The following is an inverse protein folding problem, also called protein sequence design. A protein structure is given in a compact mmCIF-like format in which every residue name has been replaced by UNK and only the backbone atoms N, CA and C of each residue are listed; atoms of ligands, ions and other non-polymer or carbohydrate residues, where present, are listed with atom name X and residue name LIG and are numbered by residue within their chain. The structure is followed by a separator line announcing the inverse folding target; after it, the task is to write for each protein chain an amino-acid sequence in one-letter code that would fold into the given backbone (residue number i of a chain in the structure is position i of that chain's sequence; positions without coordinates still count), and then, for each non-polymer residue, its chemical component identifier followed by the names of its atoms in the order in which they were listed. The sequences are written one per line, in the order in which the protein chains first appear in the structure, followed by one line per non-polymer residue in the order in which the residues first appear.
data_IF_349951894296
#
_entry.id   IF_349951894296
#
_cell.length_a   1.000
_cell.length_b   1.000
_cell.length_c   1.000
_cell.angle_alpha   90.00
_cell.angle_beta   90.00
_cell.angle_gamma   90.00
#
_symmetry.space_group_name_H-M   'P 1'
#
loop_
_entity.id
_entity.type
_entity.pdbx_description
1 polymer ?
#
# COMPACT_ATOMS: atom_id res chain seq x y z
N UNK A 1 22.21 -80.32 -73.63
CA UNK A 1 21.69 -80.32 -72.13
C UNK A 1 21.91 -78.97 -71.73
N UNK A 2 20.59 -77.87 -72.14
CA UNK A 2 20.78 -76.70 -71.15
C UNK A 2 20.05 -76.88 -69.82
N UNK A 3 20.93 -76.16 -68.92
CA UNK A 3 20.02 -76.42 -67.81
C UNK A 3 19.98 -75.26 -67.28
N UNK A 4 18.59 -74.39 -67.17
CA UNK A 4 18.37 -73.16 -66.72
C UNK A 4 17.90 -73.14 -65.35
N UNK A 5 19.16 -72.44 -64.66
CA UNK A 5 18.70 -72.59 -63.59
C UNK A 5 17.70 -71.06 -63.09
N UNK A 6 16.88 -71.24 -62.52
CA UNK A 6 16.08 -70.36 -62.17
C UNK A 6 14.71 -71.15 -60.94
N UNK A 7 15.36 -70.13 -59.86
CA UNK A 7 14.43 -69.83 -58.70
C UNK A 7 15.27 -70.74 -57.48
N UNK A 8 15.72 -69.19 -56.93
CA UNK A 8 16.44 -69.06 -55.69
C UNK A 8 16.17 -67.94 -55.10
N UNK A 9 15.13 -67.09 -55.23
CA UNK A 9 15.11 -65.82 -54.08
C UNK A 9 13.86 -66.21 -53.74
N UNK A 10 14.60 -66.73 -52.06
CA UNK A 10 13.50 -67.42 -51.30
C UNK A 10 14.19 -65.89 -50.41
N UNK A 11 13.18 -65.30 -49.90
CA UNK A 11 13.57 -64.27 -48.40
C UNK A 11 13.33 -62.79 -48.59
N UNK A 12 12.39 -62.25 -49.20
CA UNK A 12 12.11 -60.99 -49.38
C UNK A 12 11.46 -60.99 -47.84
N UNK A 13 12.50 -60.75 -46.68
CA UNK A 13 12.27 -60.77 -45.36
C UNK A 13 10.79 -60.13 -44.99
N UNK A 14 10.20 -61.32 -44.29
CA UNK A 14 8.53 -60.49 -44.12
C UNK A 14 8.56 -60.04 -42.24
N UNK A 15 9.68 -59.51 -41.94
CA UNK A 15 9.41 -58.86 -40.97
C UNK A 15 8.77 -57.72 -40.48
N UNK A 16 8.43 -57.83 -39.63
CA UNK A 16 7.54 -56.71 -38.97
C UNK A 16 8.11 -54.90 -38.97
N UNK A 17 9.31 -55.21 -39.01
CA UNK A 17 10.16 -53.95 -38.98
C UNK A 17 9.98 -53.55 -40.48
N UNK A 18 10.28 -54.33 -41.37
CA UNK A 18 9.80 -54.02 -42.44
C UNK A 18 8.47 -53.41 -43.37
N UNK A 19 7.47 -54.53 -42.75
CA UNK A 19 6.35 -53.64 -42.83
C UNK A 19 6.24 -52.37 -42.15
N UNK A 20 6.67 -51.97 -40.80
CA UNK A 20 6.57 -50.27 -40.49
C UNK A 20 7.25 -49.65 -41.71
N UNK A 21 8.95 -49.86 -41.93
CA UNK A 21 9.81 -49.13 -43.20
C UNK A 21 8.95 -48.55 -43.99
N UNK A 22 7.97 -49.83 -44.57
CA UNK A 22 7.35 -49.47 -46.11
C UNK A 22 6.21 -48.46 -46.01
N UNK A 23 5.40 -48.45 -44.94
CA UNK A 23 4.34 -47.78 -44.78
C UNK A 23 5.15 -45.93 -44.54
N UNK A 24 4.03 -45.41 -45.08
CA UNK A 24 3.97 -44.10 -45.06
C UNK A 24 3.30 -43.44 -43.72
N UNK A 25 3.82 -42.05 -42.89
CA UNK A 25 2.93 -41.16 -42.23
C UNK A 25 1.97 -40.80 -42.93
N UNK A 26 0.96 -40.80 -41.96
CA UNK A 26 -0.66 -40.17 -42.02
C UNK A 26 -0.41 -39.04 -42.59
N UNK A 27 -0.76 -38.12 -43.66
CA UNK A 27 -0.23 -36.49 -44.59
C UNK A 27 1.10 -36.54 -44.90
N UNK A 28 1.93 -37.52 -45.02
CA UNK A 28 2.93 -37.87 -45.68
C UNK A 28 2.95 -38.72 -46.95
N UNK A 29 2.77 -38.32 -47.98
CA UNK A 29 2.50 -39.50 -49.23
C UNK A 29 4.27 -39.35 -49.87
N UNK A 30 5.20 -38.88 -49.56
CA UNK A 30 6.28 -38.76 -50.85
C UNK A 30 7.55 -39.90 -50.28
N UNK A 31 7.18 -40.37 -48.81
CA UNK A 31 8.26 -40.69 -47.84
C UNK A 31 8.03 -41.78 -47.56
N UNK A 32 8.29 -42.89 -47.45
CA UNK A 32 7.95 -44.07 -46.31
C UNK A 32 8.61 -43.71 -44.75
N UNK A 33 8.20 -44.45 -43.74
CA UNK A 33 8.69 -44.12 -42.15
C UNK A 33 9.96 -44.78 -42.54
N UNK A 34 10.67 -45.68 -42.77
CA UNK A 34 11.79 -45.87 -43.18
C UNK A 34 12.65 -44.57 -43.80
N UNK A 35 12.70 -44.35 -45.22
CA UNK A 35 12.97 -43.35 -45.40
C UNK A 35 13.40 -42.21 -44.78
N UNK A 36 12.29 -41.63 -43.75
CA UNK A 36 12.01 -40.65 -42.72
C UNK A 36 13.04 -41.06 -41.28
N UNK A 37 13.01 -41.86 -40.74
CA UNK A 37 13.56 -42.17 -39.85
C UNK A 37 15.13 -42.93 -39.71
N UNK A 38 15.65 -43.95 -40.48
CA UNK A 38 16.74 -44.30 -40.98
C UNK A 38 17.99 -43.31 -41.21
N UNK A 39 17.48 -42.60 -42.06
CA UNK A 39 18.42 -41.40 -42.53
C UNK A 39 18.77 -40.45 -41.50
N UNK A 40 18.14 -40.61 -40.71
CA UNK A 40 17.93 -39.01 -39.75
C UNK A 40 19.70 -38.63 -39.25
N UNK A 41 20.09 -37.33 -39.71
CA UNK A 41 21.30 -36.97 -39.71
C UNK A 41 21.61 -36.43 -38.36
N UNK A 42 20.61 -36.33 -37.52
CA UNK A 42 20.42 -36.31 -35.70
C UNK A 42 20.73 -37.10 -35.21
N UNK A 43 20.78 -38.53 -35.67
CA UNK A 43 20.51 -39.75 -34.82
C UNK A 43 22.38 -40.78 -34.76
N UNK A 44 22.64 -40.77 -34.11
CA UNK A 44 24.29 -41.31 -33.45
C UNK A 44 24.42 -42.98 -33.52
N UNK A 45 22.78 -43.29 -33.27
CA UNK A 45 22.91 -44.72 -33.38
C UNK A 45 20.76 -44.71 -33.79
N UNK A 46 20.91 -46.02 -34.84
CA UNK A 46 19.27 -45.97 -34.52
C UNK A 46 19.48 -47.79 -34.58
N UNK A 47 18.10 -48.00 -33.87
CA UNK A 47 18.08 -49.66 -33.60
C UNK A 47 16.43 -49.48 -33.73
N UNK A 48 16.05 -50.74 -34.22
CA UNK A 48 14.36 -51.01 -34.20
C UNK A 48 14.49 -52.83 -33.97
N UNK A 49 13.49 -53.07 -32.98
CA UNK A 49 13.62 -53.81 -32.21
C UNK A 49 11.89 -54.47 -32.52
N UNK A 50 11.63 -55.49 -32.59
CA UNK A 50 10.05 -56.24 -33.42
C UNK A 50 10.10 -57.51 -31.61
N UNK A 51 8.58 -57.27 -31.72
CA UNK A 51 8.00 -58.72 -30.33
C UNK A 51 6.70 -59.40 -31.25
N UNK A 52 7.39 -60.19 -31.82
CA UNK A 52 6.26 -60.97 -32.37
C UNK A 52 5.61 -61.27 -31.90
N UNK A 53 5.18 -62.06 -30.14
CA UNK A 53 4.21 -62.20 -29.91
C UNK A 53 3.03 -61.09 -29.41
N UNK A 54 3.66 -59.60 -29.67
CA UNK A 54 2.80 -58.76 -29.71
C UNK A 54 2.20 -57.90 -30.76
N UNK A 55 2.79 -58.30 -32.09
CA UNK A 55 2.79 -57.67 -33.32
C UNK A 55 3.97 -56.21 -33.56
N UNK A 56 4.64 -56.18 -32.67
CA UNK A 56 5.18 -54.65 -32.14
C UNK A 56 6.43 -54.29 -32.63
N UNK A 57 6.59 -52.99 -33.04
CA UNK A 57 7.94 -52.80 -33.48
C UNK A 57 8.29 -51.32 -32.43
N UNK A 58 9.29 -51.62 -32.11
CA UNK A 58 9.94 -50.05 -31.10
C UNK A 58 11.37 -49.51 -31.97
N UNK A 59 11.11 -48.78 -32.61
CA UNK A 59 12.30 -47.67 -33.18
C UNK A 59 12.85 -46.62 -32.25
N UNK A 60 14.24 -46.77 -31.83
CA UNK A 60 14.67 -45.93 -30.99
C UNK A 60 15.65 -45.59 -31.85
N UNK A 61 16.03 -43.62 -31.51
CA UNK A 61 17.30 -43.39 -32.26
C UNK A 61 18.19 -42.31 -30.95
N UNK A 62 19.09 -42.42 -30.75
CA UNK A 62 20.01 -42.17 -30.07
C UNK A 62 20.32 -40.52 -30.29
N UNK A 63 20.32 -39.90 -29.96
CA UNK A 63 20.70 -38.18 -30.49
C UNK A 63 22.22 -38.13 -30.81
N UNK A 64 22.75 -37.76 -31.35
CA UNK A 64 23.69 -36.93 -31.74
C UNK A 64 23.87 -35.88 -30.84
N UNK A 65 25.09 -35.66 -29.91
CA UNK A 65 25.53 -34.67 -29.15
C UNK A 65 25.88 -33.25 -30.10
N UNK A 66 25.11 -32.37 -29.88
CA UNK A 66 25.37 -31.22 -30.21
C UNK A 66 26.54 -30.11 -29.44
N UNK A 67 26.76 -29.59 -30.08
CA UNK A 67 27.85 -28.41 -29.34
C UNK A 67 27.69 -27.81 -27.98
N UNK A 68 26.50 -27.54 -27.64
CA UNK A 68 26.23 -26.56 -26.63
C UNK A 68 25.05 -27.37 -25.93
N UNK A 69 23.84 -28.47 -26.34
CA UNK A 69 22.80 -28.82 -25.75
C UNK A 69 22.68 -29.72 -24.85
N UNK A 70 23.65 -30.93 -25.23
CA UNK A 70 24.30 -31.37 -24.28
C UNK A 70 25.93 -31.23 -23.12
N UNK A 71 26.13 -30.07 -23.91
CA UNK A 71 27.24 -29.58 -22.56
C UNK A 71 26.87 -29.44 -21.27
N UNK A 72 26.86 -29.60 -20.27
CA UNK A 72 26.52 -29.44 -18.93
C UNK A 72 28.09 -29.09 -18.83
N UNK A 73 27.70 -27.98 -18.30
CA UNK A 73 29.65 -26.79 -17.53
C UNK A 73 29.05 -26.64 -16.15
N UNK A 74 29.90 -27.57 -15.26
CA UNK A 74 29.80 -27.54 -13.60
C UNK A 74 30.31 -26.16 -12.95
N UNK A 75 31.44 -25.66 -14.09
CA UNK A 75 31.62 -24.19 -13.38
C UNK A 75 30.78 -23.37 -13.88
N UNK A 76 29.80 -23.22 -14.81
CA UNK A 76 28.78 -22.48 -14.72
C UNK A 76 27.68 -22.70 -13.98
N UNK A 77 27.27 -24.12 -13.49
CA UNK A 77 26.31 -24.48 -12.61
C UNK A 77 26.52 -24.00 -11.72
N UNK A 78 27.96 -24.26 -11.21
CA UNK A 78 28.42 -23.62 -9.88
C UNK A 78 28.51 -22.25 -9.21
N UNK A 79 28.61 -21.60 -10.77
CA UNK A 79 28.65 -20.31 -10.44
C UNK A 79 27.72 -19.43 -10.66
N UNK A 80 26.03 -20.05 -11.40
CA UNK A 80 24.95 -20.11 -11.35
C UNK A 80 24.14 -19.95 -10.22
N UNK A 81 24.64 -21.30 -8.95
CA UNK A 81 24.24 -21.80 -7.92
C UNK A 81 24.65 -20.40 -6.68
N UNK A 82 26.06 -20.12 -6.86
CA UNK A 82 26.89 -18.85 -6.06
C UNK A 82 25.33 -17.28 -6.53
N UNK A 83 25.85 -17.16 -7.79
CA UNK A 83 24.98 -16.13 -8.06
C UNK A 83 23.29 -16.01 -7.25
N UNK A 84 22.43 -17.13 -7.41
CA UNK A 84 21.35 -17.36 -7.11
C UNK A 84 20.82 -17.25 -5.72
N UNK A 85 21.80 -17.80 -5.03
CA UNK A 85 22.38 -17.76 -3.48
C UNK A 85 21.98 -16.15 -3.15
N UNK A 86 23.37 -15.57 -3.75
CA UNK A 86 23.78 -14.65 -3.42
C UNK A 86 22.68 -12.97 -3.78
N UNK A 87 22.16 -13.66 -5.03
CA UNK A 87 20.40 -12.86 -5.10
C UNK A 87 19.70 -12.61 -3.98
N UNK A 88 19.23 -14.18 -3.60
CA UNK A 88 18.02 -13.69 -2.79
C UNK A 88 18.99 -13.54 -1.31
N UNK A 89 19.83 -13.81 -0.90
CA UNK A 89 20.64 -13.17 0.42
C UNK A 89 20.72 -11.49 0.66
N UNK A 90 21.32 -11.29 -1.03
CA UNK A 90 20.87 -9.52 -1.14
C UNK A 90 19.34 -9.31 -1.16
N UNK A 91 18.28 -9.59 -1.47
CA UNK A 91 17.31 -8.90 -1.77
C UNK A 91 16.54 -9.32 0.03
N UNK A 92 17.15 -10.06 0.20
CA UNK A 92 16.71 -10.27 2.14
C UNK A 92 17.41 -8.86 2.85
N UNK A 93 18.54 -8.62 2.31
CA UNK A 93 19.19 -7.94 3.16
C UNK A 93 18.43 -6.05 2.23
N UNK A 94 18.12 -6.06 1.57
CA UNK A 94 17.21 -4.81 1.09
C UNK A 94 15.62 -4.83 1.34
N UNK A 95 15.05 -6.02 1.70
CA UNK A 95 14.27 -5.99 2.92
C UNK A 95 14.42 -5.32 4.18
N UNK A 96 15.69 -5.67 5.06
CA UNK A 96 15.73 -5.52 6.01
C UNK A 96 16.02 -3.90 6.07
N UNK A 97 16.71 -3.67 5.39
CA UNK A 97 17.21 -2.18 5.41
C UNK A 97 16.24 -1.02 5.08
N UNK A 98 14.88 -1.70 3.99
CA UNK A 98 13.72 -1.18 3.95
C UNK A 98 13.30 -0.67 5.07
N UNK A 99 12.87 -1.82 5.82
CA UNK A 99 11.94 -2.02 7.96
C UNK A 99 13.25 -0.71 8.01
N UNK A 100 14.51 -0.72 8.64
CA UNK A 100 15.04 0.09 9.28
C UNK A 100 14.71 1.48 9.04
N UNK A 101 14.56 1.90 7.64
CA UNK A 101 14.52 3.14 6.87
C UNK A 101 13.29 3.21 7.25
N UNK A 102 12.04 2.93 6.93
CA UNK A 102 10.93 3.04 7.78
C UNK A 102 10.60 3.62 9.48
N UNK A 103 11.20 2.59 9.93
CA UNK A 103 11.56 2.77 11.55
C UNK A 103 12.38 3.99 11.53
N UNK A 104 13.23 4.64 10.87
CA UNK A 104 14.21 5.45 11.38
C UNK A 104 13.08 7.07 10.75
N UNK A 105 12.41 6.47 9.71
CA UNK A 105 11.46 7.78 9.72
C UNK A 105 10.53 8.40 10.51
N UNK A 106 9.88 6.66 11.00
CA UNK A 106 8.79 7.38 12.41
C UNK A 106 9.60 8.07 13.77
N UNK A 107 11.04 7.81 13.78
CA UNK A 107 11.76 8.26 15.21
C UNK A 107 11.90 9.60 14.58
N UNK A 108 11.97 10.14 13.43
CA UNK A 108 12.50 11.52 12.93
C UNK A 108 10.67 12.30 13.53
N UNK A 109 10.11 11.67 12.85
CA UNK A 109 8.61 12.00 13.30
C UNK A 109 8.19 12.11 14.45
N UNK A 110 8.41 11.24 15.28
CA UNK A 110 8.56 11.84 17.17
C UNK A 110 9.14 12.70 17.68
N UNK A 111 10.63 12.64 16.87
CA UNK A 111 11.53 13.59 17.83
C UNK A 111 10.98 14.86 17.21
N UNK A 112 10.78 15.59 16.20
CA UNK A 112 9.81 16.40 15.40
C UNK A 112 9.02 17.00 16.38
N UNK A 113 7.97 15.98 16.76
CA UNK A 113 6.70 16.17 17.80
C UNK A 113 7.21 16.76 19.21
N UNK A 114 8.59 15.99 19.54
CA UNK A 114 9.27 16.07 21.22
C UNK A 114 9.89 17.15 21.09
N UNK A 115 9.96 18.09 20.19
CA UNK A 115 11.03 19.28 20.02
C UNK A 115 10.01 20.27 20.50
N UNK A 116 8.73 20.08 19.55
CA UNK A 116 7.94 21.14 19.36
C UNK A 116 7.12 21.15 20.68
N UNK A 117 6.89 19.76 21.59
CA UNK A 117 6.20 19.83 22.92
C UNK A 117 6.96 20.67 24.08
N UNK A 118 8.25 20.22 23.59
CA UNK A 118 9.29 20.94 24.48
C UNK A 118 9.16 22.48 24.66
N UNK A 119 9.50 23.08 23.20
CA UNK A 119 9.54 24.41 23.35
C UNK A 119 7.90 25.27 24.14
N UNK A 120 6.57 24.21 23.63
CA UNK A 120 5.36 25.09 24.80
C UNK A 120 5.64 24.52 26.42
N UNK A 121 6.38 23.56 26.07
CA UNK A 121 6.95 23.44 27.73
C UNK A 121 7.30 24.50 28.51
N UNK A 122 8.87 24.65 27.71
CA UNK A 122 9.67 25.41 28.59
C UNK A 122 9.25 27.08 28.65
N UNK A 123 8.98 27.44 27.58
CA UNK A 123 8.74 28.90 27.17
C UNK A 123 7.33 29.46 28.15
N UNK A 124 7.16 30.20 29.34
CA UNK A 124 6.20 30.46 29.85
C UNK A 124 4.63 31.00 28.92
N UNK A 125 4.69 30.56 28.04
CA UNK A 125 3.22 30.51 26.98
C UNK A 125 2.68 29.78 27.28
N UNK A 126 1.57 30.67 26.48
CA UNK A 126 -0.11 30.46 27.09
C UNK A 126 -0.14 29.28 25.50
N UNK A 127 -0.52 27.60 25.64
CA UNK A 127 -0.48 26.92 25.07
C UNK A 127 -1.57 27.11 23.96
N UNK A 128 -2.48 27.82 23.92
CA UNK A 128 -3.77 28.49 23.33
C UNK A 128 -3.01 29.63 21.53
N UNK A 129 -1.85 30.00 22.30
CA UNK A 129 -1.12 30.77 21.27
C UNK A 129 -0.79 30.24 20.15
N UNK A 130 -0.90 28.15 20.41
CA UNK A 130 -0.11 27.67 19.09
C UNK A 130 -1.46 26.88 18.46
N UNK A 131 -2.77 27.25 18.82
CA UNK A 131 -4.00 26.10 18.59
C UNK A 131 -3.79 26.69 16.75
N UNK A 132 -3.38 28.05 16.47
CA UNK A 132 -3.62 28.13 15.23
C UNK A 132 -2.42 28.11 13.67
N UNK A 133 -1.53 27.18 14.90
CA UNK A 133 -0.49 26.55 13.97
C UNK A 133 -1.26 24.98 13.84
N UNK A 134 -1.04 24.66 12.66
CA UNK A 134 -1.81 23.60 12.18
C UNK A 134 -1.08 22.14 12.78
N UNK A 135 0.10 21.99 13.20
CA UNK A 135 0.88 20.31 13.76
C UNK A 135 0.51 20.87 14.96
N UNK A 136 0.29 21.86 16.01
CA UNK A 136 -0.29 22.09 17.63
C UNK A 136 -1.67 22.11 17.78
N UNK A 137 -2.03 22.26 16.53
CA UNK A 137 -3.67 22.18 16.66
C UNK A 137 -4.22 20.85 17.36
N UNK A 138 -3.79 20.48 16.10
CA UNK A 138 -3.97 18.54 16.61
C UNK A 138 -3.77 17.98 18.34
N UNK A 139 -2.81 18.41 18.93
CA UNK A 139 -2.03 18.21 20.04
C UNK A 139 -3.32 18.53 21.13
N UNK A 140 -3.09 19.93 20.89
CA UNK A 140 -4.17 21.00 21.82
C UNK A 140 -5.61 20.42 21.71
N UNK A 141 -5.97 20.25 20.76
CA UNK A 141 -7.58 19.97 20.45
C UNK A 141 -8.12 18.97 21.41
N UNK A 142 -6.56 17.74 20.93
CA UNK A 142 -7.58 16.49 21.58
C UNK A 142 -7.28 16.43 23.33
N UNK A 143 -5.90 17.27 23.85
CA UNK A 143 -6.13 17.36 25.11
C UNK A 143 -7.41 18.24 25.46
N UNK A 144 -7.71 19.33 24.86
CA UNK A 144 -8.11 20.22 25.46
C UNK A 144 -10.28 19.75 25.10
N UNK A 145 -10.38 18.71 24.18
CA UNK A 145 -11.70 17.66 23.91
C UNK A 145 -11.65 16.57 25.12
N UNK A 146 -10.39 16.41 25.79
CA UNK A 146 -10.53 15.29 26.71
C UNK A 146 -11.40 16.11 28.16
N UNK A 147 -10.73 17.50 28.95
CA UNK A 147 -10.86 18.25 29.73
C UNK A 147 -11.75 19.01 29.17
N UNK A 148 -12.20 19.48 28.17
CA UNK A 148 -13.73 20.38 28.13
C UNK A 148 -14.92 19.73 27.72
N UNK A 149 -14.90 18.46 27.20
CA UNK A 149 -16.31 17.64 26.64
C UNK A 149 -17.15 17.83 27.71
N UNK A 150 -17.43 17.26 29.45
CA UNK A 150 -18.01 17.68 30.22
C UNK A 150 -18.49 19.25 30.48
N UNK A 151 -17.95 19.91 30.04
CA UNK A 151 -18.13 21.61 30.09
C UNK A 151 -18.70 22.10 29.09
N UNK A 152 -18.60 21.70 27.89
CA UNK A 152 -19.34 22.31 26.23
C UNK A 152 -20.77 21.83 26.62
N UNK A 153 -20.98 20.13 27.34
CA UNK A 153 -22.23 19.23 27.32
C UNK A 153 -23.10 20.48 28.24
N UNK A 154 -22.65 21.00 29.79
CA UNK A 154 -22.89 21.37 30.56
C UNK A 154 -23.44 23.08 30.02
N UNK A 155 -22.70 23.75 29.13
CA UNK A 155 -22.70 25.27 28.49
C UNK A 155 -23.28 25.28 27.35
N UNK A 156 -23.96 23.59 26.57
CA UNK A 156 -24.33 24.00 25.56
C UNK A 156 -23.88 24.31 24.05
N UNK A 157 -22.13 24.65 24.32
CA UNK A 157 -21.74 24.92 23.84
C UNK A 157 -21.36 23.92 22.34
N UNK A 158 -21.30 24.64 20.81
CA UNK A 158 -21.22 23.73 19.78
C UNK A 158 -19.92 23.52 19.32
N UNK A 159 -18.88 23.69 19.84
CA UNK A 159 -17.77 22.86 19.82
C UNK A 159 -16.38 23.65 20.48
N UNK A 160 -15.25 22.72 20.42
CA UNK A 160 -14.21 23.24 21.48
C UNK A 160 -13.73 25.33 20.76
N UNK A 161 -13.80 25.07 19.45
CA UNK A 161 -13.75 26.07 18.70
C UNK A 161 -14.04 27.64 19.12
N UNK A 162 -15.59 27.12 20.01
CA UNK A 162 -16.38 28.29 20.52
C UNK A 162 -15.54 29.00 22.08
N UNK A 163 -15.01 27.63 22.74
CA UNK A 163 -14.71 27.79 23.91
C UNK A 163 -12.94 28.28 23.92
N UNK A 164 -12.03 28.23 22.70
CA UNK A 164 -11.09 28.85 21.98
C UNK A 164 -11.25 30.12 22.07
N UNK A 165 -12.61 30.80 21.16
CA UNK A 165 -12.63 32.21 21.18
C UNK A 165 -13.30 32.86 22.47
N UNK A 166 -13.68 32.05 23.05
CA UNK A 166 -14.25 32.54 24.34
C UNK A 166 -12.71 33.10 25.17
N UNK A 167 -11.73 32.20 25.10
CA UNK A 167 -10.62 32.27 26.07
C UNK A 167 -9.83 33.38 25.37
N UNK A 168 -9.61 33.72 24.33
CA UNK A 168 -8.99 34.91 23.66
C UNK A 168 -9.84 36.19 23.75
N UNK A 169 -10.81 35.93 23.95
CA UNK A 169 -11.71 37.03 23.99
C UNK A 169 -11.57 37.58 25.27
N UNK A 170 -11.24 36.60 26.66
CA UNK A 170 -11.37 36.93 27.92
C UNK A 170 -9.85 37.52 28.03
N UNK A 171 -8.79 37.39 27.69
CA UNK A 171 -7.66 37.21 27.21
C UNK A 171 -7.04 38.64 26.54
N UNK A 172 -7.81 39.07 25.95
CA UNK A 172 -8.33 40.93 25.53
C UNK A 172 -9.07 41.54 26.07
N UNK A 173 -9.94 40.95 27.28
CA UNK A 173 -10.49 42.05 27.93
C UNK A 173 -9.64 43.01 28.76
N UNK A 174 -9.45 44.07 28.50
CA UNK A 174 -8.85 45.25 29.86
C UNK A 174 -10.01 45.37 30.83
N UNK A 175 -9.46 44.86 32.00
CA UNK A 175 -10.44 44.62 33.26
C UNK A 175 -11.44 45.95 33.61
N UNK A 176 -11.04 46.95 32.88
CA UNK A 176 -11.92 48.60 34.40
C UNK A 176 -12.56 49.12 33.11
N UNK A 177 -12.33 49.06 31.79
CA UNK A 177 -12.63 49.58 30.88
C UNK A 177 -13.90 49.09 29.99
N UNK A 178 -13.72 47.89 29.61
CA UNK A 178 -14.52 47.32 28.32
C UNK A 178 -15.87 46.78 28.90
N UNK A 179 -15.87 46.22 30.54
CA UNK A 179 -17.38 45.29 30.92
C UNK A 179 -17.63 46.48 31.35
N UNK A 180 -17.49 47.73 31.69
CA UNK A 180 -17.88 48.86 32.82
C UNK A 180 -18.52 49.74 30.85
N UNK A 181 -17.87 49.75 29.96
CA UNK A 181 -18.79 50.21 28.77
C UNK A 181 -19.56 49.40 28.34
N UNK A 182 -19.69 48.07 28.13
CA UNK A 182 -20.89 46.98 27.83
C UNK A 182 -21.92 47.42 28.57
N UNK A 183 -22.03 47.27 30.25
CA UNK A 183 -22.69 47.32 30.82
C UNK A 183 -23.67 48.49 30.64
N UNK A 184 -23.07 49.92 30.28
CA UNK A 184 -23.35 51.31 30.03
C UNK A 184 -24.32 50.95 29.03
N UNK A 185 -23.81 50.28 27.88
CA UNK A 185 -24.42 50.78 26.03
C UNK A 185 -25.58 50.09 26.61
N UNK A 186 -25.95 49.11 26.88
CA UNK A 186 -26.91 48.02 26.92
C UNK A 186 -28.36 49.13 28.17
N UNK A 187 -27.54 50.18 29.23
CA UNK A 187 -28.34 50.62 29.94
C UNK A 187 -28.63 51.82 29.47
N UNK A 188 -28.05 52.44 28.30
CA UNK A 188 -28.37 53.91 27.32
C UNK A 188 -29.24 53.31 26.66
N UNK A 189 -29.20 51.97 26.16
CA UNK A 189 -30.53 51.63 25.82
C UNK A 189 -32.11 51.66 26.55
N UNK A 190 -31.54 50.79 27.35
CA UNK A 190 -33.21 50.59 28.69
C UNK A 190 -33.55 52.14 29.05
N UNK A 191 -32.68 52.86 29.77
CA UNK A 191 -32.84 54.24 29.98
C UNK A 191 -33.31 55.16 28.67
N UNK A 192 -33.36 55.43 27.46
CA UNK A 192 -33.68 55.66 26.61
C UNK A 192 -34.97 55.35 26.55
N UNK A 193 -35.17 53.69 26.09
CA UNK A 193 -36.64 53.25 26.20
C UNK A 193 -37.60 54.13 27.44
N UNK A 194 -36.94 53.59 28.81
CA UNK A 194 -37.98 53.74 29.45
C UNK A 194 -38.68 55.53 29.21
N UNK A 195 -37.77 56.43 29.38
CA UNK A 195 -37.76 57.95 29.06
C UNK A 195 -38.79 57.49 27.80
N UNK A 196 -38.37 57.34 26.64
CA UNK A 196 -39.50 57.49 25.26
C UNK A 196 -40.76 56.57 26.23
N UNK A 197 -40.68 55.59 26.59
CA UNK A 197 -42.21 54.88 26.98
C UNK A 197 -43.30 55.77 27.78
N UNK A 198 -42.29 56.82 29.23
CA UNK A 198 -42.94 57.13 30.20
C UNK A 198 -43.84 58.49 29.47
N UNK A 199 -45.35 58.65 30.07
CA UNK A 199 -45.69 59.93 29.59
C UNK A 199 -45.18 61.52 29.67
N UNK A 200 -43.64 61.52 29.96
CA UNK A 200 -43.04 62.79 30.31
C UNK A 200 -43.14 63.32 29.34
N UNK A 201 -42.48 62.41 28.13
CA UNK A 201 -43.03 63.80 26.99
C UNK A 201 -43.67 64.46 26.27
N UNK A 202 -45.21 64.38 26.96
CA UNK A 202 -46.55 64.41 27.02
C UNK A 202 -46.65 65.97 27.20
N UNK A 203 -45.97 66.16 28.48
CA UNK A 203 -46.69 67.23 29.74
C UNK A 203 -45.30 68.34 29.99
N UNK A 204 -44.09 68.06 28.83
CA UNK A 204 -42.92 69.10 29.34
C UNK A 204 -42.80 69.59 27.95
N UNK A 205 -42.00 71.18 27.65
CA UNK A 205 -41.31 71.40 26.42
C UNK A 205 -40.32 70.74 26.11
N UNK A 206 -39.94 70.44 24.88
CA UNK A 206 -38.41 69.94 24.34
C UNK A 206 -37.12 70.29 24.67
N UNK A 207 -37.37 71.54 25.31
CA UNK A 207 -36.15 72.56 26.02
C UNK A 207 -36.21 71.78 27.43
N UNK A 208 -37.52 72.03 28.15
CA UNK A 208 -37.20 71.05 29.37
C UNK A 208 -37.08 69.37 29.36
N UNK A 209 -37.84 69.20 28.72
CA UNK A 209 -37.33 67.44 28.27
C UNK A 209 -35.91 66.86 28.20
N UNK A 210 -34.91 67.53 27.44
CA UNK A 210 -33.85 67.76 27.21
C UNK A 210 -33.14 67.92 28.32
N UNK A 211 -33.61 69.28 28.99
CA UNK A 211 -32.74 69.16 30.28
C UNK A 211 -32.98 68.25 31.59
N UNK A 212 -34.21 67.75 31.37
CA UNK A 212 -34.44 66.54 32.39
C UNK A 212 -33.33 65.44 31.86
N UNK A 213 -33.40 64.87 30.16
CA UNK A 213 -32.53 63.70 30.17
C UNK A 213 -31.22 63.98 30.52
N UNK A 214 -30.53 65.25 29.95
CA UNK A 214 -28.81 65.45 30.56
C UNK A 214 -28.60 65.47 31.72
N UNK A 215 -29.78 65.86 32.58
CA UNK A 215 -29.25 66.02 34.18
C UNK A 215 -29.78 64.05 34.64
N UNK A 216 -30.39 63.71 34.38
CA UNK A 216 -30.47 62.60 34.76
C UNK A 216 -29.24 61.42 34.60
N UNK A 217 -29.11 61.73 32.68
CA UNK A 217 -27.48 61.17 32.33
C UNK A 217 -26.76 61.54 32.95
N UNK A 218 -26.15 62.33 32.84
CA UNK A 218 -25.03 62.87 33.76
C UNK A 218 -25.00 62.73 35.70
N UNK A 219 -26.10 62.11 36.19
CA UNK A 219 -26.28 61.57 37.57
C UNK A 219 -26.70 60.26 37.32
N UNK A 220 -26.40 59.64 36.63
CA UNK A 220 -25.85 58.14 36.29
C UNK A 220 -24.79 58.13 36.11
N UNK A 221 -24.02 58.85 35.63
CA UNK A 221 -22.09 58.97 35.31
C UNK A 221 -21.53 59.39 37.04
N UNK A 222 -22.58 59.91 37.63
CA UNK A 222 -21.93 60.40 39.07
C UNK A 222 -21.03 61.78 38.96
N UNK A 223 -21.72 62.34 38.00
CA UNK A 223 -21.62 63.85 37.65
C UNK A 223 -22.10 65.31 38.50
N UNK A 224 -21.54 65.94 39.17
CA UNK A 224 -21.89 67.15 39.96
C UNK A 224 -22.52 68.08 39.34
N UNK A 225 -24.17 68.19 39.76
CA UNK A 225 -24.91 69.07 39.18
C UNK A 225 -25.97 70.03 39.85
N UNK A 226 -25.57 71.52 39.83
CA UNK A 226 -26.47 72.19 40.77
C UNK A 226 -27.52 72.49 40.14
N UNK A 227 -28.80 72.59 40.96
CA UNK A 227 -30.22 72.96 40.29
C UNK A 227 -30.83 73.97 40.96
N UNK A 228 -31.93 74.20 39.99
CA UNK A 228 -32.94 75.48 40.75
C UNK A 228 -34.21 74.85 41.43
N UNK A 229 -34.68 75.46 42.22
CA UNK A 229 -35.45 75.16 43.45
C UNK A 229 -36.92 75.44 42.39
N UNK A 230 -37.40 74.19 42.11
CA UNK A 230 -39.33 74.38 41.60
C UNK A 230 -39.77 72.46 42.40
N UNK A 231 -40.56 72.82 43.14
CA UNK A 231 -41.32 71.71 43.65
C UNK A 231 -41.45 70.76 42.84
N UNK A 232 -42.68 71.18 41.85
CA UNK A 232 -43.15 69.48 40.69
C UNK A 232 -41.96 69.21 40.51
N UNK A 233 -41.20 69.90 39.75
CA UNK A 233 -40.02 69.59 39.28
C UNK A 233 -39.50 68.21 39.78
N UNK A 234 -38.88 69.20 41.23
CA UNK A 234 -37.90 68.41 42.48
C UNK A 234 -38.90 66.90 42.92
N UNK A 235 -40.47 66.80 43.02
CA UNK A 235 -40.99 65.38 42.54
C UNK A 235 -41.29 64.42 41.85
N UNK A 236 -40.80 64.85 40.06
CA UNK A 236 -40.57 64.27 39.24
C UNK A 236 -38.81 63.46 39.25
N UNK A 237 -38.12 64.71 39.52
CA UNK A 237 -37.03 64.10 39.64
C UNK A 237 -36.82 63.10 41.05
N UNK A 238 -36.92 63.28 42.15
CA UNK A 238 -37.27 62.02 43.08
C UNK A 238 -37.88 60.63 42.38
N UNK A 239 -39.01 60.93 41.45
CA UNK A 239 -39.14 59.58 40.75
C UNK A 239 -38.01 59.22 39.92
N UNK A 240 -37.55 59.82 39.01
CA UNK A 240 -36.30 59.66 38.18
C UNK A 240 -35.16 59.08 39.10
N UNK A 241 -34.93 59.62 39.94
CA UNK A 241 -34.14 59.28 40.73
C UNK A 241 -34.37 58.08 41.79
N UNK A 242 -35.46 57.62 42.01
CA UNK A 242 -35.92 56.19 42.95
C UNK A 242 -35.66 55.36 41.56
N UNK A 243 -35.93 55.36 40.26
CA UNK A 243 -35.65 54.54 38.95
C UNK A 243 -33.93 54.41 39.27
N UNK A 244 -33.33 55.29 39.02
CA UNK A 244 -32.05 55.43 38.89
C UNK A 244 -31.52 54.45 40.32
N UNK A 245 -31.65 54.71 41.60
CA UNK A 245 -31.43 53.82 42.01
C UNK A 245 -31.20 52.26 41.91
N UNK A 246 -32.57 51.70 41.56
CA UNK A 246 -32.97 50.22 41.10
C UNK A 246 -31.88 50.39 39.78
N UNK A 247 -31.44 51.41 38.96
CA UNK A 247 -30.80 51.37 38.03
C UNK A 247 -29.30 51.20 38.03
N UNK A 248 -28.97 51.98 39.32
CA UNK A 248 -27.48 52.10 39.68
C UNK A 248 -27.66 50.47 40.56
N UNK A 249 -28.40 50.07 41.40
CA UNK A 249 -28.18 48.55 42.03
C UNK A 249 -28.36 47.81 40.65
N UNK A 250 -29.33 47.67 39.48
CA UNK A 250 -28.80 47.02 38.26
C UNK A 250 -27.35 46.97 37.63
N UNK A 251 -26.68 48.50 37.68
CA UNK A 251 -25.32 48.14 37.18
C UNK A 251 -24.46 47.43 37.86
N UNK A 252 -24.37 47.61 39.29
CA UNK A 252 -23.61 46.98 40.34
C UNK A 252 -23.90 45.37 40.13
N UNK A 253 -24.87 45.54 39.93
CA UNK A 253 -25.62 44.00 39.53
C UNK A 253 -25.01 42.83 38.31
N UNK A 254 -25.02 43.99 37.80
CA UNK A 254 -24.08 43.55 35.80
C UNK A 254 -22.78 43.45 35.80
N UNK A 255 -22.29 44.67 36.65
CA UNK A 255 -20.71 44.68 36.97
C UNK A 255 -19.99 43.53 37.90
N UNK A 256 -20.87 43.28 38.92
CA UNK A 256 -20.04 42.20 39.58
C UNK A 256 -20.56 40.58 39.57
N UNK A 257 -21.99 40.35 38.26
CA UNK A 257 -22.06 39.16 37.76
C UNK A 257 -20.92 39.12 36.62
N UNK A 258 -20.60 40.23 35.90
CA UNK A 258 -19.28 40.47 34.65
C UNK A 258 -18.56 39.82 35.45
N UNK A 259 -18.18 40.24 36.37
CA UNK A 259 -16.93 40.05 37.02
C UNK A 259 -16.83 38.75 38.46
N UNK A 260 -17.63 38.53 38.42
CA UNK A 260 -17.98 36.83 39.38
C UNK A 260 -17.68 35.60 37.82
N UNK A 261 -18.12 36.67 36.43
CA UNK A 261 -18.42 35.04 35.77
C UNK A 261 -16.69 35.02 34.61
N UNK A 262 -16.14 36.74 34.67
CA UNK A 262 -14.85 36.69 34.42
C UNK A 262 -13.85 36.01 34.74
N UNK A 263 -14.24 36.18 36.44
CA UNK A 263 -12.88 35.97 37.32
C UNK A 263 -12.97 34.18 37.21
N UNK A 264 -14.77 33.68 37.25
CA UNK A 264 -14.78 31.93 36.75
C UNK A 264 -13.82 31.53 35.44
N UNK A 265 -14.16 32.33 34.56
CA UNK A 265 -13.42 32.22 33.30
C UNK A 265 -11.72 32.06 33.25
N UNK A 266 -11.33 33.24 34.02
CA UNK A 266 -9.82 33.23 34.11
C UNK A 266 -9.08 31.98 34.73
N UNK A 267 -9.99 31.28 36.45
CA UNK A 267 -9.80 30.20 36.61
C UNK A 267 -9.82 29.42 36.22
N UNK A 268 -10.94 29.25 35.03
CA UNK A 268 -10.93 27.79 34.19
C UNK A 268 -9.83 28.22 33.10
N UNK A 269 -9.40 28.93 32.75
CA UNK A 269 -8.32 28.77 31.66
C UNK A 269 -7.21 28.87 32.42
N UNK A 270 -7.21 28.96 33.39
CA UNK A 270 -6.13 28.74 34.15
C UNK A 270 -5.55 27.31 34.40
N UNK A 271 -6.68 26.26 34.78
CA UNK A 271 -6.96 25.45 35.40
C UNK A 271 -6.56 24.49 33.88
N UNK A 272 -7.32 24.80 32.89
CA UNK A 272 -7.50 24.11 31.54
C UNK A 272 -5.89 24.48 31.05
N UNK A 273 -5.09 24.99 31.18
CA UNK A 273 -3.67 25.25 30.76
C UNK A 273 -2.81 24.68 31.18
N UNK A 274 -2.82 24.37 32.57
CA UNK A 274 -1.92 23.47 33.72
C UNK A 274 -2.39 21.98 32.67
N UNK A 275 -3.76 21.91 32.68
CA UNK A 275 -3.86 19.96 32.60
C UNK A 275 -3.66 20.07 30.66
N UNK A 276 -3.96 20.76 29.81
CA UNK A 276 -2.93 20.72 28.36
C UNK A 276 -2.05 20.28 28.73
N UNK A 277 -1.09 21.19 29.55
CA UNK A 277 0.52 21.15 29.93
C UNK A 277 0.98 19.55 30.89
N UNK A 278 -0.34 19.04 31.21
CA UNK A 278 0.34 17.79 32.08
C UNK A 278 -0.09 16.74 31.08
N UNK A 279 -0.97 16.79 30.30
CA UNK A 279 -1.73 16.13 28.49
C UNK A 279 -0.08 15.96 27.86
N UNK A 280 0.24 17.27 27.70
CA UNK A 280 1.58 17.15 26.42
C UNK A 280 2.61 16.61 27.13
N UNK A 281 3.39 16.56 28.62
CA UNK A 281 3.94 15.88 29.53
C UNK A 281 3.82 14.75 29.14
N UNK A 282 2.70 14.06 29.37
CA UNK A 282 2.88 12.42 29.10
C UNK A 282 2.73 12.17 27.76
N UNK A 283 2.54 12.88 26.78
CA UNK A 283 2.99 12.59 25.43
C UNK A 283 4.16 12.56 24.92
N UNK A 284 5.00 13.23 25.24
CA UNK A 284 6.42 13.83 25.25
C UNK A 284 6.86 12.13 26.02
N UNK A 285 6.76 12.07 27.12
CA UNK A 285 6.93 10.67 27.40
C UNK A 285 6.78 9.64 27.08
N UNK A 286 5.75 9.25 26.24
CA UNK A 286 5.06 8.16 25.76
C UNK A 286 5.71 8.08 24.41
N UNK A 287 5.99 9.00 23.59
CA UNK A 287 6.65 9.52 22.31
C UNK A 287 8.20 8.96 22.33
N UNK A 288 8.86 9.50 23.75
CA UNK A 288 10.01 8.89 24.09
C UNK A 288 10.13 7.52 24.43
N UNK A 289 9.03 6.85 25.22
CA UNK A 289 9.42 5.63 25.21
C UNK A 289 8.99 5.08 23.91
N UNK A 290 8.45 5.11 22.73
CA UNK A 290 8.19 4.27 21.69
C UNK A 290 9.66 4.65 20.69
N UNK A 291 10.13 5.84 20.85
CA UNK A 291 11.66 5.96 19.99
C UNK A 291 12.63 4.74 21.15
N UNK A 292 12.45 4.68 22.06
CA UNK A 292 13.40 3.84 22.78
C UNK A 292 12.88 2.33 22.21
N UNK A 293 11.63 1.88 22.41
CA UNK A 293 11.21 0.54 21.35
C UNK A 293 12.17 0.17 19.96
N UNK A 294 11.78 1.51 19.06
CA UNK A 294 12.43 1.74 18.01
C UNK A 294 13.65 1.62 17.59
N UNK A 295 14.53 2.05 18.54
CA UNK A 295 15.97 2.27 18.20
C UNK A 295 16.28 0.44 18.88
N UNK A 296 15.36 0.12 19.74
CA UNK A 296 16.02 -1.49 20.35
C UNK A 296 15.49 -2.13 18.75
N UNK A 297 14.30 -1.87 18.38
CA UNK A 297 13.77 -2.69 17.23
C UNK A 297 15.01 -2.36 16.02
N UNK A 298 15.56 -1.49 15.72
CA UNK A 298 16.44 -1.43 14.76
C UNK A 298 17.73 -2.33 15.52
N UNK A 299 18.14 -2.15 16.69
CA UNK A 299 19.61 -3.28 16.94
C UNK A 299 18.98 -4.54 16.79
N UNK A 300 18.00 -4.95 17.29
CA UNK A 300 17.54 -6.33 17.02
C UNK A 300 17.20 -6.69 15.29
N UNK A 301 16.77 -6.15 14.25
CA UNK A 301 17.28 -6.27 13.38
C UNK A 301 18.39 -6.17 12.53
N UNK A 302 19.64 -5.33 12.92
CA UNK A 302 20.44 -4.99 12.79
C UNK A 302 21.50 -6.39 12.78
N UNK A 303 21.16 -6.63 14.57
CA UNK A 303 22.32 -7.64 15.07
C UNK A 303 21.68 -8.99 14.17
N UNK A 304 20.32 -9.40 13.84
CA UNK A 304 19.92 -10.29 13.41
C UNK A 304 20.56 -11.41 12.38
N UNK A 305 21.08 -12.04 12.39
CA UNK A 305 21.82 -13.16 11.83
C UNK A 305 20.51 -13.50 10.56
N UNK A 306 20.89 -13.77 9.15
CA UNK A 306 19.90 -14.51 8.73
C UNK A 306 19.43 -15.99 9.28
N UNK A 307 18.08 -15.98 9.18
CA UNK A 307 18.04 -17.31 10.04
C UNK A 307 17.97 -18.29 9.00
N UNK A 308 17.60 -20.06 9.85
CA UNK A 308 18.03 -20.86 9.27
C UNK A 308 17.00 -21.02 7.91
N UNK A 309 15.71 -20.19 8.01
CA UNK A 309 14.76 -20.55 7.43
C UNK A 309 15.00 -19.85 6.44
N UNK A 310 15.92 -18.50 6.28
CA UNK A 310 16.08 -17.63 5.09
C UNK A 310 17.35 -18.41 4.10
N UNK A 311 18.49 -18.52 5.01
CA UNK A 311 19.05 -19.78 4.26
C UNK A 311 18.61 -20.90 3.39
N UNK A 312 17.84 -21.85 4.34
CA UNK A 312 17.15 -22.77 3.25
C UNK A 312 16.08 -22.52 1.86
N UNK A 313 15.71 -21.37 2.29
CA UNK A 313 14.88 -20.61 1.12
C UNK A 313 15.89 -20.45 -0.44
N UNK A 314 17.14 -19.82 0.30
CA UNK A 314 18.04 -19.26 -0.80
C UNK A 314 18.73 -20.64 -1.51
N UNK A 315 18.85 -21.55 -0.50
CA UNK A 315 19.70 -22.75 -0.77
C UNK A 315 18.60 -23.36 -2.44
N UNK A 316 17.24 -23.43 -1.57
CA UNK A 316 16.41 -23.97 -2.31
C UNK A 316 16.44 -23.35 -4.37
N UNK A 317 16.47 -22.10 -3.70
CA UNK A 317 16.09 -21.40 -4.54
C UNK A 317 17.10 -21.64 -6.00
N UNK A 318 18.55 -21.29 -5.32
CA UNK A 318 19.94 -21.96 -6.17
C UNK A 318 19.96 -22.79 -6.79
N UNK A 319 19.20 -24.58 -6.13
CA UNK A 319 19.40 -25.61 -5.90
C UNK A 319 18.29 -25.66 -7.38
N UNK A 320 17.22 -25.37 -7.25
CA UNK A 320 16.12 -25.21 -8.45
C UNK A 320 16.70 -24.57 -9.48
N UNK A 321 17.51 -23.23 -9.78
CA UNK A 321 17.96 -22.93 -11.09
C UNK A 321 19.00 -24.00 -11.50
N UNK A 322 19.45 -24.75 -10.32
CA UNK A 322 21.12 -25.68 -11.31
C UNK A 322 20.19 -26.88 -11.52
N UNK A 323 19.22 -26.95 -10.98
CA UNK A 323 17.85 -28.36 -11.33
C UNK A 323 17.58 -27.82 -12.76
N UNK A 324 17.13 -26.58 -13.11
CA UNK A 324 16.60 -25.96 -14.44
C UNK A 324 17.68 -26.05 -15.51
N UNK A 325 18.85 -25.64 -15.00
CA UNK A 325 19.76 -25.61 -16.03
C UNK A 325 20.51 -27.29 -16.06
N UNK A 326 20.76 -28.33 -15.27
CA UNK A 326 20.93 -29.38 -15.75
C UNK A 326 19.63 -29.82 -16.61
N UNK A 327 18.39 -29.38 -16.37
CA UNK A 327 17.09 -30.15 -17.41
C UNK A 327 17.37 -29.81 -18.64
N UNK A 328 18.33 -28.31 -18.43
CA UNK A 328 18.09 -28.01 -19.89
C UNK A 328 19.55 -28.58 -20.64
N UNK A 329 20.17 -29.13 -20.23
CA UNK A 329 21.43 -29.56 -20.45
C UNK A 329 21.86 -30.97 -20.38
N UNK A 330 21.08 -32.32 -20.53
CA UNK A 330 20.90 -33.25 -20.63
C UNK A 330 22.46 -34.14 -21.14
N UNK A 331 22.44 -35.36 -20.16
CA UNK A 331 23.81 -35.92 -20.78
C UNK A 331 23.61 -36.66 -22.34
N UNK A 332 22.15 -36.75 -22.42
CA UNK A 332 21.89 -37.90 -23.59
C UNK A 332 20.34 -37.71 -24.34
N UNK A 333 20.05 -37.91 -25.33
CA UNK A 333 18.36 -37.77 -25.17
C UNK A 333 18.40 -39.25 -26.57
N UNK A 334 17.07 -39.90 -26.11
CA UNK A 334 16.88 -40.43 -27.05
C UNK A 334 15.73 -40.56 -27.75
N UNK A 335 14.99 -40.64 -28.77
CA UNK A 335 14.00 -40.69 -29.65
C UNK A 335 13.22 -42.42 -29.31
N UNK A 336 12.19 -42.54 -28.94
CA UNK A 336 11.27 -43.86 -28.57
C UNK A 336 10.37 -43.54 -29.26
N UNK A 337 10.04 -44.42 -30.73
CA UNK A 337 8.58 -44.75 -31.20
C UNK A 337 8.00 -46.22 -30.97
N UNK A 338 7.26 -46.45 -30.61
CA UNK A 338 6.41 -47.63 -30.49
C UNK A 338 5.45 -48.49 -31.54
N UNK A 339 5.58 -48.98 -32.29
CA UNK A 339 4.18 -48.93 -33.29
C UNK A 339 3.42 -50.69 -32.96
N UNK A 340 2.07 -50.28 -32.99
CA UNK A 340 1.38 -51.51 -32.84
C UNK A 340 0.64 -51.95 -33.95
N UNK A 341 0.74 -53.25 -34.45
CA UNK A 341 -0.15 -54.05 -35.52
C UNK A 341 -1.93 -53.65 -34.79
N UNK A 342 -2.49 -52.97 -35.99
CA UNK A 342 -4.01 -52.77 -35.84
C UNK A 342 -4.55 -53.72 -36.56
N UNK A 343 -5.81 -54.74 -36.36
CA UNK A 343 -5.96 -55.94 -37.01
C UNK A 343 -7.20 -55.51 -37.89
N UNK A 344 -7.67 -54.20 -37.84
CA UNK A 344 -8.82 -53.47 -38.45
C UNK A 344 -8.37 -52.74 -39.82
N UNK A 345 -7.32 -52.41 -39.03
CA UNK A 345 -6.90 -51.25 -40.60
C UNK A 345 -5.57 -52.24 -41.35
N UNK A 346 -5.42 -53.24 -41.04
CA UNK A 346 -4.25 -54.26 -41.58
C UNK A 346 -3.04 -53.31 -41.56
N UNK A 347 -2.95 -52.44 -40.78
CA UNK A 347 -1.58 -51.56 -40.70
C UNK A 347 -0.97 -51.56 -39.43
N UNK A 348 0.43 -50.84 -39.17
CA UNK A 348 0.95 -50.51 -37.59
C UNK A 348 0.65 -48.65 -37.29
N UNK A 349 0.37 -48.94 -36.05
CA UNK A 349 -0.15 -47.55 -35.99
C UNK A 349 0.96 -47.09 -34.44
N UNK A 350 1.18 -45.84 -34.65
CA UNK A 350 2.26 -45.37 -33.43
C UNK A 350 0.98 -45.63 -32.07
N UNK A 351 1.50 -45.85 -31.77
CA UNK A 351 1.15 -46.36 -29.86
C UNK A 351 1.68 -45.14 -28.80
N UNK A 352 3.00 -44.62 -29.48
CA UNK A 352 3.64 -44.17 -28.55
C UNK A 352 4.95 -43.50 -28.96
N UNK A 353 5.14 -42.09 -28.72
CA UNK A 353 6.19 -41.05 -29.26
C UNK A 353 6.96 -40.24 -28.16
N UNK A 354 7.97 -41.16 -27.70
CA UNK A 354 8.49 -40.23 -26.48
C UNK A 354 10.49 -39.84 -26.60
N UNK A 355 10.71 -38.75 -26.32
CA UNK A 355 11.38 -38.33 -25.54
C UNK A 355 12.06 -38.37 -24.50
N UNK A 356 13.14 -39.40 -24.18
CA UNK A 356 13.77 -39.50 -22.67
C UNK A 356 14.86 -38.68 -23.01
N UNK A 357 15.34 -38.41 -21.98
CA UNK A 357 16.17 -37.28 -21.40
C UNK A 357 17.11 -37.56 -20.39
N UNK A 358 18.24 -37.96 -20.27
CA UNK A 358 19.48 -39.10 -19.10
C UNK A 358 20.15 -37.64 -18.85
N UNK A 359 20.11 -37.24 -17.32
CA UNK A 359 20.14 -36.07 -17.02
C UNK A 359 21.87 -36.08 -16.20
N UNK A 360 22.23 -35.57 -16.20
CA UNK A 360 23.93 -35.59 -15.53
C UNK A 360 23.84 -35.80 -14.05
N UNK A 361 22.18 -35.47 -13.13
CA UNK A 361 22.64 -36.37 -11.99
C UNK A 361 21.53 -37.68 -11.94
N UNK A 362 21.94 -38.52 -12.90
CA UNK A 362 21.59 -39.70 -13.10
C UNK A 362 19.91 -40.18 -13.24
N UNK A 363 19.15 -38.75 -13.29
CA UNK A 363 17.41 -38.60 -13.22
C UNK A 363 17.44 -38.86 -14.89
N UNK A 364 16.17 -39.46 -14.61
CA UNK A 364 15.24 -39.21 -16.81
C UNK A 364 14.45 -38.80 -16.82
N UNK A 365 14.45 -37.77 -17.91
CA UNK A 365 13.13 -36.78 -18.03
C UNK A 365 12.24 -37.14 -19.47
N UNK A 366 11.24 -37.82 -19.19
CA UNK A 366 10.48 -38.01 -20.48
C UNK A 366 9.81 -36.71 -21.06
N UNK A 367 9.40 -36.68 -21.78
CA UNK A 367 8.68 -35.82 -22.85
C UNK A 367 7.97 -36.63 -24.19
N UNK A 368 6.71 -35.79 -24.48
CA UNK A 368 6.45 -36.50 -25.38
C UNK A 368 7.07 -36.02 -27.07
N UNK A 369 7.47 -37.01 -27.65
CA UNK A 369 8.09 -36.72 -28.83
C UNK A 369 7.17 -36.44 -30.19
N UNK A 370 7.17 -35.04 -30.97
CA UNK A 370 5.98 -34.53 -32.02
C UNK A 370 6.24 -35.12 -33.10
N UNK A 371 5.62 -35.74 -34.44
CA UNK A 371 6.04 -36.58 -35.77
C UNK A 371 6.28 -35.14 -36.63
N UNK A 372 5.85 -34.28 -36.24
CA UNK A 372 5.97 -33.05 -37.17
C UNK A 372 7.29 -32.39 -37.64
N UNK A 373 8.02 -32.50 -35.94
CA UNK A 373 9.36 -32.09 -36.00
C UNK A 373 10.38 -33.21 -36.17
N UNK A 374 9.70 -34.73 -35.95
CA UNK A 374 10.77 -35.70 -36.73
C UNK A 374 10.70 -35.52 -37.81
N UNK A 375 9.63 -35.56 -39.22
CA UNK A 375 9.63 -35.33 -40.18
C UNK A 375 10.07 -34.38 -40.89
N UNK A 376 10.30 -32.92 -40.22
CA UNK A 376 10.99 -31.82 -40.36
C UNK A 376 12.40 -31.70 -39.95
N UNK A 377 12.99 -32.70 -39.07
CA UNK A 377 14.34 -32.92 -38.98
C UNK A 377 14.88 -33.96 -40.02
N UNK A 378 14.02 -34.89 -40.28
CA UNK A 378 14.90 -35.96 -41.88
C UNK A 378 14.67 -34.89 -43.06
N UNK A 379 13.76 -34.13 -43.42
CA UNK A 379 13.70 -33.55 -44.70
C UNK A 379 14.94 -32.51 -44.49
N UNK A 380 14.96 -31.68 -43.54
CA UNK A 380 15.41 -30.75 -43.83
C UNK A 380 17.38 -31.16 -42.98
N UNK A 381 17.66 -32.28 -42.99
CA UNK A 381 18.79 -32.83 -42.83
C UNK A 381 19.61 -32.28 -41.67
N UNK A 382 19.32 -31.99 -40.51
CA UNK A 382 19.52 -31.83 -39.05
C UNK A 382 20.22 -32.35 -39.39
N UNK A 383 21.56 -31.97 -38.16
CA UNK A 383 22.26 -33.21 -38.06
C UNK A 383 22.70 -32.73 -36.59
N UNK A 384 22.38 -32.04 -36.01
CA UNK A 384 22.91 -32.16 -34.53
C UNK A 384 21.24 -31.77 -33.86
N UNK A 385 21.28 -31.95 -32.48
CA UNK A 385 20.53 -31.67 -31.50
C UNK A 385 19.93 -30.60 -31.20
N UNK A 386 21.18 -29.55 -31.10
CA UNK A 386 20.94 -28.28 -31.31
C UNK A 386 20.24 -27.50 -32.15
N UNK A 387 20.48 -27.51 -33.35
CA UNK A 387 19.79 -27.07 -34.60
C UNK A 387 18.53 -27.72 -34.44
N UNK A 388 18.26 -29.19 -34.11
CA UNK A 388 16.70 -29.61 -34.03
C UNK A 388 16.20 -28.74 -32.67
N UNK A 389 16.98 -28.61 -31.61
CA UNK A 389 16.19 -27.85 -30.33
C UNK A 389 15.70 -26.61 -30.84
N UNK A 390 16.51 -25.70 -31.46
CA UNK A 390 16.53 -24.01 -31.97
C UNK A 390 15.05 -23.97 -32.80
N UNK A 391 14.98 -24.83 -33.57
CA UNK A 391 13.87 -25.37 -34.35
C UNK A 391 12.34 -25.27 -33.61
N UNK A 392 12.46 -26.18 -32.32
CA UNK A 392 11.36 -26.64 -31.92
C UNK A 392 10.92 -25.07 -30.67
N UNK A 393 11.92 -24.98 -30.52
CA UNK A 393 12.10 -23.03 -29.67
C UNK A 393 11.51 -22.17 -30.09
N UNK A 394 12.06 -22.08 -31.66
CA UNK A 394 11.50 -21.01 -32.43
C UNK A 394 10.04 -20.99 -32.81
N UNK A 395 9.30 -22.06 -32.63
CA UNK A 395 8.04 -22.32 -33.26
C UNK A 395 7.03 -22.61 -31.56
N UNK A 396 7.89 -22.76 -30.18
CA UNK A 396 7.20 -22.79 -29.33
C UNK A 396 7.36 -21.57 -28.44
N UNK A 397 8.52 -20.55 -29.06
CA UNK A 397 8.79 -19.24 -28.57
C UNK A 397 7.79 -18.21 -28.96
N UNK A 398 6.95 -18.87 -30.21
CA UNK A 398 6.82 -17.96 -30.94
C UNK A 398 4.93 -17.54 -30.74
N UNK A 399 4.56 -19.19 -30.15
CA UNK A 399 3.07 -19.61 -29.78
C UNK A 399 3.51 -18.72 -28.21
N UNK A 400 4.35 -18.81 -27.23
CA UNK A 400 4.41 -17.99 -25.83
C UNK A 400 4.43 -16.73 -26.30
N UNK A 401 4.94 -16.18 -27.35
CA UNK A 401 5.24 -14.54 -27.55
C UNK A 401 3.92 -14.21 -27.81
N UNK A 402 3.39 -14.96 -28.78
CA UNK A 402 1.64 -14.74 -28.72
C UNK A 402 0.60 -14.53 -27.61
N UNK A 403 1.30 -15.76 -26.86
CA UNK A 403 0.30 -15.32 -25.58
C UNK A 403 0.58 -14.50 -24.47
N UNK A 404 2.15 -13.90 -24.30
CA UNK A 404 2.42 -12.94 -23.61
C UNK A 404 1.71 -11.41 -24.14
N UNK A 405 2.25 -11.32 -25.30
CA UNK A 405 1.41 -10.44 -25.96
C UNK A 405 -0.44 -10.18 -25.61
N UNK A 406 -1.06 -11.10 -25.77
CA UNK A 406 -2.34 -11.49 -25.39
C UNK A 406 -2.53 -11.39 -24.25
N UNK A 407 -1.93 -11.48 -23.24
CA UNK A 407 -1.77 -11.18 -21.98
C UNK A 407 -1.24 -9.96 -21.35
N UNK A 408 -0.50 -9.24 -21.84
CA UNK A 408 -0.44 -7.69 -21.67
C UNK A 408 -1.34 -6.61 -22.50
N UNK A 409 -2.12 -7.26 -23.58
CA UNK A 409 -3.19 -6.45 -23.89
C UNK A 409 -4.62 -6.90 -22.74
N UNK A 410 -4.63 -7.63 -22.41
CA UNK A 410 -5.35 -7.62 -21.40
C UNK A 410 -4.83 -7.06 -20.10
N UNK A 411 -4.11 -7.02 -19.31
CA UNK A 411 -3.53 -6.47 -17.99
C UNK A 411 -3.77 -4.43 -18.87
N UNK A 412 -3.20 -4.14 -19.86
CA UNK A 412 -3.36 -2.78 -20.47
C UNK A 412 -5.19 -2.30 -20.48
N UNK A 413 -5.66 -3.58 -21.04
CA UNK A 413 -7.48 -3.58 -21.05
C UNK A 413 -7.89 -3.53 -19.72
N UNK A 414 -7.54 -3.88 -18.64
CA UNK A 414 -7.87 -3.92 -17.09
C UNK A 414 -7.54 -2.23 -16.89
N UNK A 415 -6.08 -2.10 -16.74
CA UNK A 415 -5.52 -0.72 -15.98
C UNK A 415 -5.90 1.01 -16.61
N UNK A 416 -6.55 0.23 -18.27
CA UNK A 416 -7.21 1.32 -18.65
C UNK A 416 -8.96 1.76 -18.14
N UNK A 417 -9.85 0.85 -17.17
CA UNK A 417 -10.71 0.77 -16.64
C UNK A 417 -10.26 1.32 -15.21
N UNK A 418 -9.66 1.96 -14.80
CA UNK A 418 -9.02 2.63 -13.55
C UNK A 418 -8.65 3.81 -13.46
#
# INVERSE_FOLDING_TARGET
MLLIAVLGLVGCDNSQINKVKSQNFDGVSNFNIGDILDNRGVCSKIEWVENEKNKSVQYKCTLKKGKDFFSFNEIAANKLRIDKYNEIINNIGYVKNSEIEDIKNKISILKIKNEKIDFMLNENINVFDFISDEVYSELILSSLEKITNPIIKDMKLNSNYDLINIFKYIENIDENNSIKDNCTDFIDFDLNESILSSNIRFRVGENEFKIVEDYCRDKVRGDSVSFYENKDFITKIKSCVKDMKSNSERINRCISNSNNVLSFYKDFYKQTNVEVKKDLVNHFNDNKKQIITFENKIKDIEASELTNEQKELANKFADDAVNGYNSSHALKGEEVINFEYNEISKKYIIKSMDLIQYNHNGSTTKGRLFLDNLIFSALNNINDVDDYMRNRQAKAGKKQMEAIQNFNNQINTINSWQ
#
